data_IF_759511080512
#
_entry.id   IF_759511080512
#
_cell.length_a   1.000
_cell.length_b   1.000
_cell.length_c   1.000
_cell.angle_alpha   90.00
_cell.angle_beta   90.00
_cell.angle_gamma   90.00
#
_symmetry.space_group_name_H-M   'P 1'
#
loop_
_entity.id
_entity.type
_entity.pdbx_description
1 polymer ?
#
# COMPACT_ATOMS: atom_id res chain seq x y z
N UNK A 1 10.51 -5.19 -0.45
CA UNK A 1 9.17 -5.41 -1.05
C UNK A 1 8.60 -3.66 -1.20
N UNK A 2 8.29 -2.87 -0.62
CA UNK A 2 8.06 -1.46 -1.09
C UNK A 2 8.33 -1.74 -2.81
N UNK A 3 9.68 -1.56 -3.37
CA UNK A 3 9.87 -1.60 -4.73
C UNK A 3 9.14 -2.53 -5.22
N UNK A 4 8.81 -3.75 -5.15
CA UNK A 4 8.02 -4.41 -5.65
C UNK A 4 6.52 -3.82 -5.91
N UNK A 5 6.06 -3.44 -4.84
CA UNK A 5 4.64 -2.85 -5.03
C UNK A 5 4.69 -1.48 -6.19
N UNK A 6 6.00 -1.03 -6.27
CA UNK A 6 6.17 0.41 -7.05
C UNK A 6 6.22 -0.21 -8.47
N UNK A 7 6.64 -1.54 -9.02
CA UNK A 7 6.85 -2.04 -9.49
C UNK A 7 5.64 -2.61 -10.54
N UNK A 8 4.95 -3.02 -9.67
CA UNK A 8 3.36 -3.80 -9.66
C UNK A 8 2.59 -2.71 -10.23
N UNK A 9 2.74 -1.65 -9.44
CA UNK A 9 1.52 -0.89 -9.30
C UNK A 9 1.69 0.46 -10.34
N UNK A 10 3.21 0.31 -11.26
CA UNK A 10 3.64 1.19 -12.00
C UNK A 10 3.22 0.45 -13.84
N UNK A 11 3.22 -0.90 -13.39
CA UNK A 11 2.49 -2.17 -14.63
C UNK A 11 0.94 -1.27 -15.01
N UNK A 12 0.48 -1.84 -13.65
CA UNK A 12 -1.05 -1.26 -13.54
C UNK A 12 -1.22 -0.10 -14.00
N UNK A 13 -0.77 0.82 -13.41
CA UNK A 13 -1.09 1.78 -14.17
C UNK A 13 -0.54 2.26 -15.29
N UNK A 14 0.43 1.98 -16.05
CA UNK A 14 0.38 2.26 -17.57
C UNK A 14 -0.60 1.54 -18.64
N UNK A 15 -0.72 0.27 -17.83
CA UNK A 15 -1.85 -1.05 -18.49
C UNK A 15 -3.28 0.30 -18.61
N UNK A 16 -3.51 0.89 -17.27
CA UNK A 16 -4.97 1.09 -17.16
C UNK A 16 -4.87 3.06 -17.83
N UNK A 17 -3.79 3.43 -18.17
CA UNK A 17 -3.81 5.01 -18.81
C UNK A 17 -3.77 4.69 -19.98
N UNK A 18 -3.21 3.35 -20.73
CA UNK A 18 -3.50 2.98 -21.87
C UNK A 18 -4.79 2.51 -22.62
N UNK A 19 -5.92 1.92 -21.67
CA UNK A 19 -6.75 1.78 -21.70
C UNK A 19 -7.83 2.95 -21.75
N UNK A 20 -7.41 4.04 -20.75
CA UNK A 20 -8.00 5.26 -21.06
C UNK A 20 -7.67 6.05 -21.63
N UNK A 21 -6.64 6.27 -22.70
CA UNK A 21 -6.21 7.00 -23.81
C UNK A 21 -6.83 6.34 -24.83
N UNK A 22 -7.15 4.78 -25.28
CA UNK A 22 -7.54 4.21 -26.27
C UNK A 22 -8.83 4.33 -26.12
N UNK A 23 -9.76 4.14 -25.44
CA UNK A 23 -11.18 3.45 -25.02
C UNK A 23 -11.66 4.71 -24.43
N UNK A 24 -11.23 5.93 -24.12
CA UNK A 24 -12.23 7.00 -23.81
C UNK A 24 -11.54 8.21 -23.81
N UNK A 25 -10.27 8.18 -24.85
CA UNK A 25 -10.14 10.22 -25.08
C UNK A 25 -9.72 10.70 -24.25
N UNK A 26 -9.18 9.72 -23.26
CA UNK A 26 -8.23 10.57 -21.82
C UNK A 26 -6.75 11.23 -22.94
N UNK A 27 -6.53 12.26 -22.10
CA UNK A 27 -5.38 12.92 -22.98
C UNK A 27 -4.16 12.42 -21.63
N UNK A 28 -2.73 12.61 -22.63
CA UNK A 28 -1.71 12.05 -22.29
C UNK A 28 -1.26 12.55 -20.22
N UNK A 29 -2.30 13.35 -19.70
CA UNK A 29 -1.42 14.09 -19.08
C UNK A 29 -2.70 13.56 -17.77
N UNK A 30 -3.83 12.96 -18.16
CA UNK A 30 -4.69 12.22 -17.23
C UNK A 30 -3.82 10.85 -17.27
N UNK A 31 -3.73 10.14 -18.44
CA UNK A 31 -2.97 9.07 -18.37
C UNK A 31 -1.79 8.84 -17.33
N UNK A 32 -0.65 9.77 -17.81
CA UNK A 32 0.07 10.02 -16.64
C UNK A 32 0.27 10.28 -15.02
N UNK A 33 -1.53 10.97 -15.02
CA UNK A 33 -1.66 10.87 -13.34
C UNK A 33 -2.01 9.96 -13.16
N UNK A 34 -2.79 8.87 -14.14
CA UNK A 34 -3.55 7.31 -13.23
C UNK A 34 -2.26 6.44 -13.03
N UNK A 35 -1.00 7.02 -13.86
CA UNK A 35 0.06 5.85 -14.15
C UNK A 35 0.62 6.18 -12.27
N UNK A 36 1.12 7.68 -11.97
CA UNK A 36 1.41 8.31 -10.98
C UNK A 36 0.76 7.25 -9.52
N UNK A 37 -0.56 7.63 -9.95
CA UNK A 37 -1.31 7.07 -9.08
C UNK A 37 -1.68 6.13 -8.38
N UNK A 38 -1.56 4.79 -9.38
CA UNK A 38 -1.06 3.22 -9.17
C UNK A 38 0.46 3.29 -8.61
N UNK A 39 1.34 3.61 -9.10
CA UNK A 39 2.68 3.52 -9.14
C UNK A 39 3.10 3.86 -7.35
N UNK A 40 2.42 4.86 -7.06
CA UNK A 40 2.65 5.44 -5.23
C UNK A 40 1.44 5.15 -4.51
N UNK A 41 0.42 5.23 -5.01
CA UNK A 41 -1.31 5.41 -4.32
C UNK A 41 -1.48 3.47 -3.33
N UNK A 42 -0.86 2.65 -4.11
CA UNK A 42 -0.48 1.18 -4.20
C UNK A 42 0.65 1.14 -2.83
N UNK A 43 1.25 1.05 -2.74
CA UNK A 43 2.48 1.59 -1.90
C UNK A 43 2.07 2.10 -0.85
N UNK A 44 1.46 3.54 -0.72
CA UNK A 44 1.08 4.12 0.29
C UNK A 44 0.02 3.66 1.47
N UNK A 45 -1.10 3.07 0.49
CA UNK A 45 -2.11 2.58 1.25
C UNK A 45 -1.65 1.06 1.66
N UNK A 46 -0.90 0.19 1.45
CA UNK A 46 -0.38 -1.03 2.23
C UNK A 46 0.51 -0.68 3.27
N UNK A 47 1.33 0.63 2.99
CA UNK A 47 1.65 1.20 4.59
C UNK A 47 0.69 1.91 5.15
N UNK A 48 0.08 2.71 5.12
CA UNK A 48 -0.81 3.09 5.89
C UNK A 48 -1.93 1.77 6.70
N UNK A 49 -2.38 0.79 5.73
CA UNK A 49 -2.47 -0.54 6.62
C UNK A 49 -1.58 -1.00 7.11
N UNK A 50 -0.54 -1.63 6.99
CA UNK A 50 0.42 -1.98 7.80
C UNK A 50 0.83 -1.29 9.10
N UNK A 51 0.90 -0.10 8.72
CA UNK A 51 0.83 1.19 10.13
C UNK A 51 -0.86 1.00 11.41
N UNK A 52 -1.71 1.04 10.59
CA UNK A 52 -2.78 0.99 11.67
C UNK A 52 -3.20 -0.37 12.08
N UNK A 53 -2.34 -1.71 11.47
CA UNK A 53 -2.27 -3.08 11.62
C UNK A 53 -1.14 -3.06 13.11
N UNK A 54 -0.13 -2.56 13.70
CA UNK A 54 0.76 -1.64 13.94
C UNK A 54 0.53 -1.59 15.06
N UNK A 55 -0.59 -0.71 14.81
CA UNK A 55 -1.60 0.41 16.07
C UNK A 55 -2.35 -0.39 16.88
N UNK A 56 -3.55 -0.95 15.47
CA UNK A 56 -4.07 -1.81 16.58
C UNK A 56 -3.92 -3.27 16.82
N UNK A 57 -2.87 -3.43 17.10
CA UNK A 57 -2.30 -4.72 17.33
C UNK A 57 -2.14 -4.48 19.05
N UNK A 58 -2.94 -4.63 19.95
CA UNK A 58 -2.98 -4.89 21.15
C UNK A 58 -1.34 -5.17 21.65
N UNK A 59 -0.33 -4.79 22.42
CA UNK A 59 0.84 -5.27 23.22
C UNK A 59 0.12 -6.39 23.87
N UNK A 60 0.20 -7.71 23.49
CA UNK A 60 0.27 -9.00 24.36
C UNK A 60 1.10 -8.17 25.82
N UNK A 61 0.71 -7.98 27.05
CA UNK A 61 1.43 -7.88 27.98
C UNK A 61 2.22 -9.46 28.34
N UNK A 62 3.69 -9.91 27.86
CA UNK A 62 4.34 -11.28 28.30
C UNK A 62 3.55 -11.43 29.75
N UNK A 63 3.26 -12.35 29.87
CA UNK A 63 2.45 -12.72 31.51
C UNK A 63 3.35 -13.63 31.60
N UNK A 64 4.96 -13.21 31.77
CA UNK A 64 5.92 -14.03 31.88
C UNK A 64 6.81 -13.21 32.98
N UNK A 65 6.37 -12.19 34.05
CA UNK A 65 6.57 -11.63 34.79
C UNK A 65 5.78 -12.09 36.31
N UNK A 66 4.43 -12.93 36.28
CA UNK A 66 3.77 -12.63 37.34
C UNK A 66 3.82 -14.85 37.73
N UNK A 67 4.56 -15.35 37.39
CA UNK A 67 4.65 -16.53 38.15
C UNK A 67 5.59 -16.91 39.30
N UNK A 68 6.74 -16.04 39.64
CA UNK A 68 7.91 -16.27 40.33
C UNK A 68 8.19 -15.05 41.33
N UNK A 69 7.50 -14.42 41.73
CA UNK A 69 6.99 -13.61 43.05
C UNK A 69 5.48 -13.40 43.66
N UNK A 70 5.33 -14.28 44.02
CA UNK A 70 4.49 -14.30 45.46
C UNK A 70 3.71 -15.34 46.14
N UNK A 71 4.56 -15.84 47.05
CA UNK A 71 3.78 -16.87 48.29
C UNK A 71 4.02 -18.64 47.93
#
# INVERSE_FOLDING_TARGET
MALVLIFVGSFIGIVTAAIQMLFFGATLWQGFVVYFAFSLGLPTVVAMIGWAVHVLRPSVPERDELGWYKA
#
